data_IF_314239106104
#
_entry.id   IF_314239106104
#
_cell.length_a   1.000
_cell.length_b   1.000
_cell.length_c   1.000
_cell.angle_alpha   90.00
_cell.angle_beta   90.00
_cell.angle_gamma   90.00
#
_symmetry.space_group_name_H-M   'P 1'
#
loop_
_entity.id
_entity.type
_entity.pdbx_description
1 polymer ?
#
# COMPACT_ATOMS: atom_id res chain seq x y z
N UNK A 1 -4.56 -2.90 -27.56
CA UNK A 1 -3.03 -2.33 -27.83
C UNK A 1 -1.76 -3.21 -27.08
N UNK A 2 -2.10 -4.35 -26.91
CA UNK A 2 -1.13 -4.93 -26.89
C UNK A 2 -0.88 -6.41 -27.86
N UNK A 3 -2.14 -6.27 -28.81
CA UNK A 3 -1.59 -7.36 -29.85
C UNK A 3 -1.13 -6.17 -30.88
N UNK A 4 -1.25 -5.05 -31.44
CA UNK A 4 -0.72 -4.46 -31.67
C UNK A 4 1.12 -3.96 -31.57
N UNK A 5 1.29 -3.68 -30.46
CA UNK A 5 2.59 -4.00 -29.43
C UNK A 5 3.31 -5.36 -30.15
N UNK A 6 2.97 -6.30 -30.13
CA UNK A 6 3.17 -7.55 -29.89
C UNK A 6 3.44 -7.95 -31.55
N UNK A 7 2.72 -7.57 -32.41
CA UNK A 7 2.91 -7.64 -33.75
C UNK A 7 3.89 -6.65 -34.21
N UNK A 8 4.46 -5.59 -33.46
CA UNK A 8 5.65 -4.52 -33.56
C UNK A 8 6.50 -5.25 -33.47
N UNK A 9 6.83 -5.72 -32.46
CA UNK A 9 7.71 -6.23 -31.29
C UNK A 9 8.00 -7.85 -32.26
N UNK A 10 7.30 -8.31 -32.98
CA UNK A 10 7.73 -9.79 -33.31
C UNK A 10 7.73 -10.69 -32.32
N UNK A 11 7.10 -10.58 -31.60
CA UNK A 11 6.75 -11.78 -30.43
C UNK A 11 6.31 -13.11 -30.90
N UNK A 12 7.23 -14.32 -30.73
CA UNK A 12 6.35 -15.76 -30.61
C UNK A 12 5.06 -15.34 -30.23
N UNK A 13 4.36 -16.54 -30.58
CA UNK A 13 2.91 -16.96 -29.75
C UNK A 13 2.86 -17.35 -28.41
N UNK A 14 4.48 -17.70 -28.12
CA UNK A 14 5.02 -18.23 -26.47
C UNK A 14 4.88 -16.77 -25.86
N UNK A 15 5.27 -15.58 -26.34
CA UNK A 15 5.77 -14.47 -25.55
C UNK A 15 4.53 -14.00 -25.82
N UNK A 16 3.74 -14.10 -26.70
CA UNK A 16 2.73 -13.37 -26.51
C UNK A 16 1.44 -13.44 -25.38
N UNK A 17 1.59 -15.18 -25.29
CA UNK A 17 0.72 -15.22 -23.92
C UNK A 17 1.38 -15.25 -22.76
N UNK A 18 2.74 -15.12 -22.33
CA UNK A 18 3.33 -14.89 -21.39
C UNK A 18 3.38 -13.41 -21.20
N UNK A 19 3.24 -12.08 -21.67
CA UNK A 19 2.82 -10.91 -21.61
C UNK A 19 1.26 -10.94 -21.57
N UNK A 20 0.42 -11.54 -21.49
CA UNK A 20 -0.74 -11.08 -21.37
C UNK A 20 -1.28 -12.17 -19.89
N UNK A 21 -0.65 -13.14 -19.86
CA UNK A 21 -0.66 -13.96 -18.51
C UNK A 21 0.31 -12.68 -17.37
N UNK A 22 1.00 -12.36 -17.86
CA UNK A 22 1.62 -11.11 -16.63
C UNK A 22 0.50 -10.07 -16.21
N UNK A 23 0.23 -9.27 -17.87
CA UNK A 23 -0.47 -8.36 -17.29
C UNK A 23 -1.99 -8.47 -16.25
N UNK A 24 -3.05 -9.76 -16.90
CA UNK A 24 -3.81 -10.46 -15.91
C UNK A 24 -3.17 -10.67 -14.42
N UNK A 25 -2.15 -10.95 -14.28
CA UNK A 25 -1.51 -11.31 -13.17
C UNK A 25 -1.78 -10.00 -12.20
N UNK A 26 -1.19 -8.92 -13.08
CA UNK A 26 -1.19 -7.37 -12.40
C UNK A 26 -2.74 -6.82 -12.17
N UNK A 27 -3.11 -7.11 -13.08
CA UNK A 27 -4.51 -6.60 -12.66
C UNK A 27 -5.78 -6.82 -11.65
N UNK A 28 -5.58 -8.51 -11.55
CA UNK A 28 -5.63 -8.98 -10.31
C UNK A 28 -4.99 -9.05 -9.26
N UNK A 29 -4.02 -8.38 -9.09
CA UNK A 29 -3.45 -7.73 -7.63
C UNK A 29 -3.92 -6.63 -7.60
N UNK A 30 -4.05 -5.33 -8.39
CA UNK A 30 -4.82 -4.48 -8.15
C UNK A 30 -6.34 -4.43 -7.51
N UNK A 31 -7.02 -5.11 -8.71
CA UNK A 31 -8.38 -5.68 -8.24
C UNK A 31 -8.65 -5.95 -6.63
N UNK A 32 -7.65 -7.27 -6.20
CA UNK A 32 -7.68 -7.59 -5.03
C UNK A 32 -7.17 -6.27 -3.67
N UNK A 33 -6.08 -5.61 -3.88
CA UNK A 33 -5.74 -4.28 -3.31
C UNK A 33 -7.20 -3.45 -3.13
N UNK A 34 -7.53 -2.70 -4.24
CA UNK A 34 -8.86 -1.91 -4.21
C UNK A 34 -9.96 -2.64 -3.82
N UNK A 35 -10.54 -3.87 -3.56
CA UNK A 35 -11.12 -4.46 -2.55
C UNK A 35 -10.63 -4.36 -1.28
N UNK A 36 -10.10 -4.58 -0.96
CA UNK A 36 -9.28 -4.79 0.63
C UNK A 36 -9.05 -3.10 0.93
N UNK A 37 -8.59 -2.31 0.13
CA UNK A 37 -9.21 -0.64 0.40
C UNK A 37 -10.24 -0.29 0.92
N UNK A 38 -11.26 -0.46 -0.18
CA UNK A 38 -12.83 -0.20 -0.47
C UNK A 38 -13.40 -0.92 1.05
N UNK A 39 -12.95 -2.23 0.91
CA UNK A 39 -13.53 -2.45 2.66
C UNK A 39 -12.67 -2.34 3.90
N UNK A 40 -11.60 -1.70 3.98
CA UNK A 40 -11.54 -0.83 5.30
C UNK A 40 -11.96 0.45 5.52
N UNK A 41 -12.92 0.92 4.77
CA UNK A 41 -13.83 2.20 4.78
C UNK A 41 -12.75 3.35 5.79
N UNK A 42 -11.14 3.36 5.09
CA UNK A 42 -10.61 4.60 6.18
C UNK A 42 -11.19 5.92 5.58
N UNK A 43 -11.34 6.96 6.45
CA UNK A 43 -11.81 8.30 6.15
C UNK A 43 -11.30 8.76 5.24
N UNK A 44 -9.82 8.92 4.75
CA UNK A 44 -9.40 9.62 4.29
C UNK A 44 -7.94 8.35 3.67
N UNK A 45 -7.69 7.90 2.58
CA UNK A 45 -6.14 7.30 1.63
C UNK A 45 -5.04 8.14 2.31
N UNK A 46 -4.43 7.97 3.51
CA UNK A 46 -3.31 8.41 4.01
C UNK A 46 -1.98 7.28 3.76
N UNK A 47 -0.67 7.98 3.22
CA UNK A 47 0.62 6.89 3.87
C UNK A 47 1.55 7.80 4.86
N UNK A 48 2.56 7.18 5.13
CA UNK A 48 3.45 7.31 6.03
C UNK A 48 4.10 8.12 5.21
N UNK A 49 4.11 8.73 3.93
CA UNK A 49 5.04 9.41 2.84
C UNK A 49 4.54 10.64 3.01
N UNK A 50 3.68 10.84 2.81
CA UNK A 50 2.23 11.91 2.94
C UNK A 50 2.75 12.39 4.50
N UNK A 51 3.05 12.35 5.86
CA UNK A 51 2.82 12.54 6.90
C UNK A 51 4.69 13.75 7.04
N UNK A 52 4.17 14.58 7.61
CA UNK A 52 5.62 15.63 7.58
C UNK A 52 6.02 15.00 9.40
N UNK A 53 7.34 14.57 8.88
CA UNK A 53 8.19 14.12 10.30
C UNK A 53 8.38 15.45 10.74
N UNK A 54 8.65 16.45 10.56
CA UNK A 54 9.25 17.78 11.06
C UNK A 54 7.94 18.32 11.50
N UNK A 55 6.44 18.17 11.29
CA UNK A 55 5.72 18.63 12.23
C UNK A 55 5.49 18.29 13.77
N UNK A 56 6.28 17.04 14.02
CA UNK A 56 6.38 16.22 15.67
C UNK A 56 7.75 15.38 15.37
N UNK A 57 9.09 15.95 16.23
CA UNK A 57 10.20 15.30 16.08
C UNK A 57 9.86 14.13 17.30
N UNK A 58 9.00 13.96 18.06
CA UNK A 58 9.24 13.19 19.17
C UNK A 58 8.45 11.95 18.67
N UNK A 59 7.66 11.78 17.29
CA UNK A 59 7.57 10.68 16.57
C UNK A 59 8.39 10.08 16.53
N UNK A 60 9.05 8.85 16.30
CA UNK A 60 9.78 8.45 15.90
C UNK A 60 10.14 7.26 14.61
N UNK A 61 10.48 7.97 13.43
CA UNK A 61 9.60 7.10 12.30
C UNK A 61 10.24 5.84 12.07
N UNK A 62 11.17 5.57 12.51
CA UNK A 62 11.73 4.02 12.75
C UNK A 62 10.58 3.49 13.00
N UNK A 63 9.44 3.72 14.20
CA UNK A 63 8.86 3.24 15.05
C UNK A 63 7.41 2.58 13.86
N UNK A 64 7.21 4.06 13.84
CA UNK A 64 6.09 4.10 12.58
C UNK A 64 6.07 3.03 11.67
N UNK A 65 7.43 3.06 11.33
CA UNK A 65 7.77 2.08 9.74
C UNK A 65 7.64 0.60 9.74
N UNK A 66 8.08 0.30 11.21
CA UNK A 66 8.16 -1.21 11.74
C UNK A 66 6.34 -1.58 12.20
N UNK A 67 5.42 -0.47 12.72
CA UNK A 67 4.40 -0.74 13.10
C UNK A 67 3.76 -0.89 11.58
N UNK A 68 3.64 -0.34 10.81
CA UNK A 68 3.20 0.03 9.21
C UNK A 68 3.82 -1.44 8.93
N UNK A 69 4.89 -2.24 8.70
CA UNK A 69 5.19 -3.64 8.71
C UNK A 69 3.88 -4.45 8.43
N UNK A 70 2.90 -4.27 9.95
CA UNK A 70 2.22 -5.14 10.22
C UNK A 70 2.67 -6.11 11.24
N UNK A 71 3.86 -6.58 11.80
CA UNK A 71 4.68 -7.37 12.40
C UNK A 71 3.90 -8.24 13.39
N UNK A 72 3.35 -6.19 14.76
CA UNK A 72 2.96 -6.71 15.34
C UNK A 72 1.16 -7.26 15.68
N UNK A 73 0.65 -7.41 14.52
CA UNK A 73 -0.37 -8.58 14.09
C UNK A 73 -0.32 -10.27 14.22
N UNK A 74 1.37 -10.46 13.33
CA UNK A 74 1.40 -11.71 13.57
C UNK A 74 1.98 -11.92 14.79
N UNK A 75 2.38 -10.93 15.85
CA UNK A 75 3.06 -11.55 17.03
C UNK A 75 1.65 -11.21 18.25
N UNK A 76 0.38 -10.98 17.44
CA UNK A 76 -0.65 -11.01 18.24
C UNK A 76 -0.65 -9.76 19.45
N UNK A 77 0.44 -8.63 19.30
CA UNK A 77 0.59 -7.82 20.06
C UNK A 77 -0.86 -6.01 19.83
N UNK A 78 -0.82 -5.71 20.94
CA UNK A 78 -2.16 -4.58 20.95
C UNK A 78 -1.07 -3.61 20.84
N UNK A 79 -1.69 -2.19 20.15
CA UNK A 79 -0.96 -0.86 19.33
C UNK A 79 -2.13 0.18 20.14
N UNK A 80 -1.02 0.72 20.68
CA UNK A 80 -2.01 1.54 21.55
C UNK A 80 -1.34 3.48 21.59
N UNK A 81 -1.77 4.37 20.48
CA UNK A 81 -1.03 5.46 20.10
C UNK A 81 -1.85 6.59 21.30
N UNK A 82 -0.87 6.98 22.40
CA UNK A 82 -1.54 7.74 23.10
C UNK A 82 -0.54 9.68 23.00
N UNK A 83 -0.80 10.54 23.13
CA UNK A 83 -0.77 11.75 23.38
C UNK A 83 -2.32 12.76 23.36
N UNK A 84 -1.58 14.06 23.17
CA UNK A 84 -2.11 14.99 23.30
C UNK A 84 -3.15 15.19 21.92
N UNK A 85 -4.22 16.03 21.83
CA UNK A 85 -5.05 15.80 20.59
C UNK A 85 -4.26 17.18 19.48
N UNK A 86 -4.37 16.78 18.19
CA UNK A 86 -3.28 17.69 16.85
C UNK A 86 -2.27 17.17 17.06
N UNK A 87 -0.95 16.30 17.62
CA UNK A 87 0.13 15.43 17.28
C UNK A 87 0.30 14.93 16.20
N UNK A 88 -1.16 14.74 15.32
CA UNK A 88 -1.01 13.87 13.91
C UNK A 88 -0.97 12.13 14.13
N UNK A 89 -1.63 11.67 15.47
CA UNK A 89 -1.80 10.49 15.38
C UNK A 89 -2.95 10.20 14.14
N UNK A 90 -4.14 10.61 14.24
CA UNK A 90 -5.05 10.35 13.36
C UNK A 90 -4.86 10.27 11.67
N UNK A 91 -3.80 10.93 11.12
CA UNK A 91 -3.14 10.39 10.21
C UNK A 91 -2.19 9.54 10.28
N UNK A 92 -1.89 9.20 10.96
CA UNK A 92 -0.40 7.47 11.32
C UNK A 92 -1.44 6.65 11.59
N UNK A 93 -2.35 6.45 11.94
CA UNK A 93 -3.37 5.54 12.04
C UNK A 93 -3.64 5.08 10.97
N UNK A 94 -4.61 5.82 10.02
CA UNK A 94 -5.32 5.98 8.96
C UNK A 94 -3.86 5.64 8.20
N UNK A 95 -2.31 6.13 8.07
CA UNK A 95 -1.39 5.24 7.01
C UNK A 95 -1.30 4.10 7.68
N UNK A 96 -1.24 3.62 9.05
CA UNK A 96 -1.01 2.01 9.33
C UNK A 96 -2.12 1.08 8.68
N UNK A 97 -3.13 1.64 8.75
CA UNK A 97 -4.72 0.46 8.60
C UNK A 97 -5.53 0.00 9.66
#
# INVERSE_FOLDING_TARGET
>A
MRLQEAQAARLTYEEFLELILQDELLVRDQRRFQRRVKSAEFRDLKSLEDFDWRFNPRIQRSQMYDLASGKFIKQRRDVLLCSPPGTGKSHLVQAIG
#
